data_IF_137641055962
#
_entry.id   IF_137641055962
#
_cell.length_a   1.000
_cell.length_b   1.000
_cell.length_c   1.000
_cell.angle_alpha   90.00
_cell.angle_beta   90.00
_cell.angle_gamma   90.00
#
_symmetry.space_group_name_H-M   'P 1'
#
loop_
_entity.id
_entity.type
_entity.pdbx_description
1 polymer ?
#
# COMPACT_ATOMS: atom_id res chain seq x y z
N UNK A 1 -36.58 -7.70 -5.98
CA UNK A 1 -35.24 -7.88 -5.26
C UNK A 1 -34.11 -7.12 -5.70
N UNK A 2 -34.50 -5.73 -5.63
CA UNK A 2 -33.32 -4.72 -6.45
C UNK A 2 -31.81 -4.57 -5.44
N UNK A 3 -31.29 -5.30 -4.67
CA UNK A 3 -30.21 -5.12 -3.66
C UNK A 3 -29.25 -5.23 -4.21
N UNK A 4 -28.97 -5.41 -5.51
CA UNK A 4 -27.56 -5.43 -6.22
C UNK A 4 -26.45 -4.21 -6.35
N UNK A 5 -26.90 -2.87 -6.77
CA UNK A 5 -26.08 -2.04 -7.21
C UNK A 5 -24.45 -1.13 -6.52
N UNK A 6 -25.16 -1.42 -5.05
CA UNK A 6 -24.24 -0.71 -4.57
C UNK A 6 -22.56 -1.33 -3.67
N UNK A 7 -21.89 -2.80 -3.91
CA UNK A 7 -20.97 -3.40 -3.47
C UNK A 7 -20.05 -2.94 -4.24
N UNK A 8 -20.26 -1.93 -5.61
CA UNK A 8 -18.97 -1.14 -6.22
C UNK A 8 -18.51 -0.14 -5.34
N UNK A 9 -20.03 0.83 -4.62
CA UNK A 9 -19.32 1.61 -3.90
C UNK A 9 -18.91 1.81 -2.58
N UNK A 10 -19.40 0.33 -2.23
CA UNK A 10 -18.59 -0.43 -1.08
C UNK A 10 -16.90 -0.99 -1.00
N UNK A 11 -16.94 -1.21 -1.95
CA UNK A 11 -15.15 -2.04 -2.68
C UNK A 11 -14.40 -0.59 -2.45
N UNK A 12 -14.96 0.66 -3.31
CA UNK A 12 -14.53 1.65 -3.63
C UNK A 12 -14.30 2.83 -3.02
N UNK A 13 -14.92 2.46 -1.22
CA UNK A 13 -14.94 3.10 -0.30
C UNK A 13 -13.52 2.63 0.39
N UNK A 14 -12.59 3.63 1.01
CA UNK A 14 -11.46 3.33 2.11
C UNK A 14 -11.77 2.89 2.85
N UNK A 15 -10.57 1.99 3.31
CA UNK A 15 -11.40 1.15 4.84
C UNK A 15 -10.24 1.48 5.72
N UNK A 16 -10.17 1.58 7.01
CA UNK A 16 -9.17 2.05 8.20
C UNK A 16 -8.19 0.94 7.93
N UNK A 17 -8.23 -0.05 7.58
CA UNK A 17 -7.08 -1.04 7.02
C UNK A 17 -6.05 -1.31 5.87
N UNK A 18 -6.62 -0.39 4.77
CA UNK A 18 -6.46 0.34 3.65
C UNK A 18 -4.81 1.39 3.83
N UNK A 19 -3.47 0.50 3.36
CA UNK A 19 -2.35 1.61 3.63
C UNK A 19 -2.70 2.82 2.40
N UNK A 20 -1.78 3.68 3.11
CA UNK A 20 -2.32 4.66 2.15
C UNK A 20 -2.14 5.13 0.86
N UNK A 21 -1.38 4.23 0.22
CA UNK A 21 -1.12 4.66 -0.93
C UNK A 21 -2.80 3.66 -1.93
N UNK A 22 -3.09 3.24 -1.16
CA UNK A 22 -4.33 2.40 -1.83
C UNK A 22 -5.87 3.36 -1.74
N UNK A 23 -5.46 3.78 -0.15
CA UNK A 23 -6.51 4.61 0.29
C UNK A 23 -6.56 5.69 -0.76
N UNK A 24 -5.60 6.51 -1.20
CA UNK A 24 -5.06 7.47 -2.30
C UNK A 24 -5.65 7.20 -3.39
N UNK A 25 -5.01 6.18 -4.25
CA UNK A 25 -5.63 5.64 -5.18
C UNK A 25 -6.96 5.20 -5.12
N UNK A 26 -7.51 4.81 -4.86
CA UNK A 26 -8.96 4.49 -4.12
C UNK A 26 -10.08 5.96 -4.39
N UNK A 27 -9.64 6.76 -3.36
CA UNK A 27 -10.31 8.48 -3.49
C UNK A 27 -10.02 8.84 -4.48
N UNK A 28 -8.82 8.84 -5.81
CA UNK A 28 -8.65 9.25 -6.69
C UNK A 28 -9.37 8.62 -7.41
N UNK A 29 -9.68 7.13 -7.70
CA UNK A 29 -10.01 6.23 -8.36
C UNK A 29 -11.79 6.73 -8.57
N UNK A 30 -12.40 7.15 -7.58
CA UNK A 30 -13.57 7.21 -7.16
C UNK A 30 -14.15 8.91 -7.56
N UNK A 31 -13.03 9.68 -7.40
CA UNK A 31 -13.08 10.97 -7.59
C UNK A 31 -13.65 11.04 -9.31
N UNK A 32 -12.61 10.41 -9.58
CA UNK A 32 -12.40 10.21 -11.45
C UNK A 32 -13.83 9.83 -11.98
N UNK A 33 -14.25 8.32 -11.53
CA UNK A 33 -15.45 7.99 -11.16
C UNK A 33 -16.73 8.79 -11.95
N UNK A 34 -17.12 9.64 -10.59
CA UNK A 34 -17.76 10.78 -10.36
C UNK A 34 -17.87 11.47 -11.50
N UNK A 35 -16.73 11.81 -12.27
CA UNK A 35 -16.46 12.94 -13.29
C UNK A 35 -16.41 12.61 -14.64
N UNK A 36 -17.15 11.14 -14.79
CA UNK A 36 -17.00 10.34 -15.68
C UNK A 36 -15.94 9.86 -16.46
N UNK A 37 -14.20 10.34 -15.99
CA UNK A 37 -12.98 9.73 -16.40
C UNK A 37 -12.93 8.62 -16.00
N UNK A 38 -13.37 7.26 -17.40
CA UNK A 38 -13.24 6.18 -16.91
C UNK A 38 -12.22 5.66 -16.71
N UNK A 39 -11.16 5.66 -18.16
CA UNK A 39 -10.10 4.61 -18.20
C UNK A 39 -9.17 5.52 -17.21
N UNK A 40 -9.02 6.34 -16.64
CA UNK A 40 -8.19 7.28 -15.46
C UNK A 40 -8.75 6.39 -13.93
N UNK A 41 -9.86 6.30 -13.96
CA UNK A 41 -10.25 5.68 -12.78
C UNK A 41 -10.30 4.14 -12.77
N UNK A 42 -10.14 3.40 -13.91
CA UNK A 42 -9.69 2.40 -13.68
C UNK A 42 -8.05 1.78 -13.79
N UNK A 43 -7.57 2.91 -14.55
CA UNK A 43 -5.46 2.89 -14.08
C UNK A 43 -5.66 3.19 -12.98
N UNK A 44 -6.46 4.01 -12.15
CA UNK A 44 -6.02 4.34 -10.58
C UNK A 44 -6.57 2.94 -9.60
N UNK A 45 -8.00 2.69 -10.34
CA UNK A 45 -8.06 1.15 -9.44
C UNK A 45 -6.82 0.01 -9.74
N UNK A 46 -6.49 -0.16 -10.51
CA UNK A 46 -5.37 -1.64 -10.78
C UNK A 46 -3.95 -0.94 -9.77
N UNK A 47 -3.64 0.37 -10.08
CA UNK A 47 -2.89 1.40 -8.84
C UNK A 47 -3.00 0.91 -7.33
N UNK A 48 -4.48 0.58 -7.06
CA UNK A 48 -4.74 0.15 -5.69
C UNK A 48 -4.63 -0.93 -5.82
N UNK A 49 -4.89 -1.97 -6.14
CA UNK A 49 -4.36 -3.29 -6.35
C UNK A 49 -3.59 -3.54 -6.61
N UNK A 50 -2.39 -3.23 -7.23
CA UNK A 50 -0.85 -2.73 -6.80
C UNK A 50 -0.40 -2.75 -5.24
N UNK A 51 -0.85 -1.65 -5.01
CA UNK A 51 -0.45 -0.88 -3.95
C UNK A 51 -0.79 -2.25 -2.69
N UNK A 52 -1.91 -2.81 -3.06
CA UNK A 52 -2.93 -3.54 -1.63
C UNK A 52 -2.21 -4.75 -1.91
N UNK A 53 -1.71 -5.38 -2.75
CA UNK A 53 -0.97 -6.64 -3.71
C UNK A 53 0.90 -6.48 -2.86
N UNK A 54 1.25 -5.43 -2.45
CA UNK A 54 2.59 -4.68 -2.06
C UNK A 54 2.30 -4.89 -0.17
N UNK A 55 1.58 -4.08 -0.40
CA UNK A 55 1.11 -4.23 1.59
C UNK A 55 0.82 -5.63 1.98
N UNK A 56 0.20 -6.62 1.36
CA UNK A 56 0.22 -8.28 1.48
C UNK A 56 -1.65 -8.52 1.82
N UNK A 57 -2.29 -7.21 1.37
CA UNK A 57 -3.68 -7.06 1.50
C UNK A 57 -4.89 -8.01 0.22
N UNK A 58 -3.84 -9.65 0.16
CA UNK A 58 -4.35 -9.50 -1.02
C UNK A 58 -5.61 -9.89 -1.55
N UNK A 59 -7.06 -10.34 -0.63
CA UNK A 59 -8.17 -10.22 -0.82
C UNK A 59 -8.72 -8.87 -1.10
N UNK A 60 -8.12 -7.91 -0.31
CA UNK A 60 -8.46 -6.44 -1.05
C UNK A 60 -8.15 -6.30 -2.35
N UNK A 61 -7.13 -7.04 -2.54
CA UNK A 61 -6.42 -6.49 -3.94
C UNK A 61 -7.19 -7.19 -4.76
N UNK A 62 -7.61 -8.65 -4.75
CA UNK A 62 -8.72 -9.55 -5.31
C UNK A 62 -10.25 -8.01 -5.91
N UNK A 63 -10.47 -7.93 -4.21
CA UNK A 63 -12.17 -7.19 -4.94
C UNK A 63 -11.82 -5.72 -5.48
N UNK A 64 -10.97 -5.26 -5.03
CA UNK A 64 -10.58 -4.11 -6.09
C UNK A 64 -10.40 -4.33 -7.46
N UNK A 65 -9.57 -5.46 -7.46
CA UNK A 65 -9.99 -5.83 -9.26
C UNK A 65 -10.75 -6.13 -9.83
N UNK A 66 -11.96 -6.76 -9.05
CA UNK A 66 -12.53 -6.93 -9.54
C UNK A 66 -13.78 -5.95 -9.85
N UNK A 67 -13.93 -5.11 -8.83
CA UNK A 67 -13.98 -3.33 -9.02
C UNK A 67 -13.60 -3.22 -10.47
N UNK A 68 -12.09 -2.77 -10.81
CA UNK A 68 -11.72 -2.57 -12.01
C UNK A 68 -12.59 -3.12 -12.91
N UNK A 69 -12.56 -4.52 -13.47
CA UNK A 69 -13.55 -5.05 -14.41
C UNK A 69 -14.85 -4.24 -14.48
N UNK A 70 -15.46 -4.36 -13.16
CA UNK A 70 -16.97 -4.28 -13.48
C UNK A 70 -16.69 -2.27 -13.92
N UNK A 71 -15.91 -1.29 -13.39
CA UNK A 71 -15.45 -0.32 -13.97
C UNK A 71 -16.00 -0.01 -15.22
N UNK A 72 -15.00 -0.99 -16.06
CA UNK A 72 -15.05 -0.61 -17.42
C UNK A 72 -16.29 -1.11 -18.14
N UNK A 73 -17.60 -2.03 -17.58
CA UNK A 73 -18.06 -2.54 -18.42
C UNK A 73 -19.44 -1.29 -17.99
N UNK A 74 -19.34 -0.89 -16.83
CA UNK A 74 -20.58 0.15 -16.31
C UNK A 74 -20.62 1.46 -17.17
N UNK A 75 -21.93 2.05 -17.14
CA UNK A 75 -21.81 3.25 -17.91
C UNK A 75 -21.61 4.06 -16.66
N UNK A 76 -20.57 5.25 -17.34
CA UNK A 76 -20.26 6.15 -16.34
C UNK A 76 -21.76 7.00 -16.19
N UNK A 77 -21.70 7.74 -15.07
CA UNK A 77 -22.29 8.69 -15.17
C UNK A 77 -22.04 10.10 -16.00
N UNK A 78 -23.31 10.61 -15.96
CA UNK A 78 -22.87 11.57 -17.11
C UNK A 78 -22.47 13.21 -16.73
N UNK A 79 -20.70 13.15 -16.54
CA UNK A 79 -21.37 14.55 -15.70
C UNK A 79 -21.21 15.69 -16.77
N UNK A 80 -21.40 16.71 -16.07
CA UNK A 80 -21.27 17.77 -17.04
C UNK A 80 -19.86 18.19 -17.74
N UNK A 81 -20.44 18.72 -18.89
CA UNK A 81 -18.99 18.71 -19.80
C UNK A 81 -17.75 19.91 -19.32
N UNK A 82 -16.70 19.16 -18.95
CA UNK A 82 -15.73 19.90 -18.83
C UNK A 82 -14.54 19.70 -19.93
N UNK A 83 -13.85 20.81 -19.89
CA UNK A 83 -12.59 20.73 -21.19
C UNK A 83 -11.84 20.21 -21.27
N UNK A 84 -10.88 19.40 -21.68
CA UNK A 84 -9.93 18.37 -22.28
C UNK A 84 -8.97 18.63 -20.71
N UNK A 85 -8.15 17.89 -20.71
CA UNK A 85 -7.00 18.02 -19.28
C UNK A 85 -5.72 18.22 -20.53
N UNK A 86 -5.64 19.23 -20.38
CA UNK A 86 -3.92 19.91 -20.78
C UNK A 86 -3.18 18.54 -20.82
N UNK A 87 -2.58 18.23 -22.15
CA UNK A 87 -1.46 17.39 -22.11
C UNK A 87 -0.17 17.52 -21.40
N UNK A 88 0.02 17.57 -20.11
CA UNK A 88 1.40 18.07 -19.58
C UNK A 88 1.50 18.13 -17.88
N UNK A 89 1.38 16.69 -17.84
CA UNK A 89 2.94 16.48 -16.38
C UNK A 89 3.65 14.97 -16.67
N UNK A 90 5.02 14.93 -16.50
CA UNK A 90 5.07 14.05 -17.24
C UNK A 90 5.19 11.93 -16.20
N UNK A 91 4.68 11.28 -16.99
CA UNK A 91 5.01 10.12 -16.74
C UNK A 91 7.00 9.68 -16.71
N UNK A 92 7.58 9.36 -15.61
CA UNK A 92 8.80 9.03 -15.97
C UNK A 92 9.29 7.83 -16.66
N UNK A 93 9.32 8.23 -18.46
CA UNK A 93 9.76 7.53 -18.91
C UNK A 93 11.43 6.88 -18.46
N UNK A 94 12.10 6.18 -18.06
CA UNK A 94 12.90 5.93 -18.48
C UNK A 94 13.75 5.87 -19.58
N UNK A 95 14.71 6.74 -19.64
CA UNK A 95 15.26 6.81 -21.11
C UNK A 95 16.88 6.75 -21.18
N UNK A 96 17.53 5.55 -21.10
CA UNK A 96 19.49 5.84 -21.35
C UNK A 96 20.14 6.03 -20.12
N UNK A 97 20.96 5.07 -19.55
CA UNK A 97 22.18 6.02 -18.77
C UNK A 97 24.02 5.71 -19.58
N UNK A 98 23.62 6.01 -20.75
CA UNK A 98 25.12 6.69 -21.12
C UNK A 98 25.17 8.28 -21.44
N UNK A 99 25.96 8.92 -21.26
CA UNK A 99 27.21 10.09 -21.75
C UNK A 99 26.73 11.47 -21.38
N UNK A 100 27.34 12.33 -21.32
CA UNK A 100 28.24 12.65 -20.71
C UNK A 100 28.80 13.55 -19.59
N UNK A 101 28.80 14.14 -18.59
CA UNK A 101 29.88 15.29 -18.10
C UNK A 101 28.53 16.48 -17.80
N UNK A 102 28.50 17.38 -16.73
CA UNK A 102 28.18 18.26 -16.64
C UNK A 102 27.61 18.54 -14.78
N UNK A 103 28.40 18.72 -14.24
CA UNK A 103 28.22 19.53 -13.01
C UNK A 103 27.42 20.48 -12.46
N UNK A 104 27.41 19.84 -11.14
CA UNK A 104 27.16 20.90 -9.74
C UNK A 104 25.31 21.16 -10.19
N UNK A 105 24.08 20.39 -10.11
CA UNK A 105 23.37 21.13 -8.25
C UNK A 105 22.76 22.34 -7.89
N UNK A 106 22.09 22.57 -7.91
CA UNK A 106 20.77 23.15 -7.11
C UNK A 106 19.84 22.81 -7.13
N UNK A 107 19.08 21.90 -5.76
CA UNK A 107 17.95 21.18 -5.27
C UNK A 107 17.71 22.67 -4.60
N UNK A 108 16.39 23.02 -5.02
CA UNK A 108 15.38 24.17 -3.90
C UNK A 108 14.09 23.68 -4.38
N UNK A 109 13.17 22.77 -3.91
CA UNK A 109 12.19 22.67 -3.75
C UNK A 109 11.67 22.15 -2.48
N UNK A 110 11.36 23.09 -1.78
CA UNK A 110 10.67 23.01 -0.22
C UNK A 110 9.29 22.60 -0.38
N UNK A 111 8.24 21.92 0.39
CA UNK A 111 8.86 21.41 1.53
C UNK A 111 7.67 20.72 1.89
N UNK A 112 7.63 19.56 3.20
CA UNK A 112 8.04 19.18 3.94
C UNK A 112 7.89 17.50 4.41
N UNK A 113 8.73 16.49 4.21
CA UNK A 113 8.43 15.29 4.70
C UNK A 113 9.62 15.33 5.70
N UNK A 114 8.91 15.22 6.93
CA UNK A 114 9.43 14.98 7.94
C UNK A 114 9.88 13.64 7.98
N UNK A 115 11.04 13.20 7.75
CA UNK A 115 11.84 11.65 8.04
C UNK A 115 12.70 12.20 8.42
N UNK A 116 13.38 11.78 9.82
CA UNK A 116 14.39 11.90 10.40
C UNK A 116 15.17 10.70 10.82
N UNK A 117 16.13 10.34 9.94
CA UNK A 117 16.71 9.24 9.89
C UNK A 117 18.39 9.20 9.85
N UNK A 118 18.84 9.71 10.72
CA UNK A 118 20.90 9.99 10.62
C UNK A 118 20.88 10.79 12.22
N UNK A 119 20.95 9.61 12.74
CA UNK A 119 21.94 9.40 14.42
C UNK A 119 22.72 8.11 13.81
N UNK A 120 23.78 8.75 12.61
CA UNK A 120 24.99 7.63 12.57
C UNK A 120 25.72 8.22 12.15
N UNK A 121 26.69 8.81 13.04
CA UNK A 121 27.77 8.54 13.37
C UNK A 121 28.95 9.30 14.28
N UNK A 122 29.13 8.12 15.37
CA UNK A 122 30.16 8.54 16.05
C UNK A 122 30.54 7.80 17.11
N UNK A 123 31.83 6.89 15.67
CA UNK A 123 33.19 6.58 16.52
C UNK A 123 33.53 6.11 17.97
N UNK A 124 35.00 5.27 17.37
CA UNK A 124 35.79 5.00 17.95
C UNK A 124 35.16 3.65 19.71
N UNK A 125 35.69 2.35 20.04
CA UNK A 125 36.67 2.08 19.69
C UNK A 125 36.84 0.56 20.00
N UNK A 126 37.88 -0.78 19.51
CA UNK A 126 37.60 -1.60 19.81
C UNK A 126 38.20 -3.10 21.21
N UNK A 127 37.52 -3.75 21.39
CA UNK A 127 38.42 -4.54 22.19
C UNK A 127 38.50 -4.91 23.20
N UNK A 128 37.24 -5.58 24.52
CA UNK A 128 37.59 -5.67 25.91
C UNK A 128 37.03 -7.27 26.21
N UNK A 129 38.14 -8.26 25.96
CA UNK A 129 37.54 -9.78 25.99
C UNK A 129 36.93 -10.01 27.92
N UNK A 130 35.63 -10.72 28.41
CA UNK A 130 36.19 -11.98 28.72
C UNK A 130 35.90 -11.89 30.69
N UNK A 131 34.61 -12.10 30.77
CA UNK A 131 34.12 -12.33 32.25
C UNK A 131 32.69 -12.17 32.22
N UNK A 132 32.31 -13.09 32.33
CA UNK A 132 32.15 -14.50 33.50
C UNK A 132 31.15 -15.32 33.15
N UNK A 133 31.13 -16.19 33.80
CA UNK A 133 30.70 -17.64 34.08
C UNK A 133 29.41 -18.16 34.81
N UNK A 134 28.47 -19.21 34.97
CA UNK A 134 27.51 -19.03 36.18
C UNK A 134 26.38 -18.87 35.44
N UNK A 135 25.33 -19.83 35.52
CA UNK A 135 24.29 -20.29 36.25
C UNK A 135 23.34 -19.31 36.83
N UNK A 136 21.85 -19.67 37.43
CA UNK A 136 20.80 -20.87 37.29
C UNK A 136 19.77 -20.28 36.67
N UNK A 137 18.30 -21.19 36.59
CA UNK A 137 17.81 -22.70 37.12
C UNK A 137 16.82 -23.02 36.41
N UNK A 138 16.78 -24.21 35.64
CA UNK A 138 15.26 -24.38 35.53
C UNK A 138 15.26 -25.66 37.15
N UNK A 139 13.97 -25.97 37.79
CA UNK A 139 13.09 -26.68 36.95
C UNK A 139 11.33 -26.49 37.86
N UNK A 140 10.76 -27.87 37.36
CA UNK A 140 9.27 -28.53 37.91
C UNK A 140 8.14 -27.84 37.55
N UNK A 141 7.51 -28.31 36.67
CA UNK A 141 6.23 -29.88 37.03
C UNK A 141 5.44 -30.03 38.04
N UNK A 142 4.13 -30.05 38.47
CA UNK A 142 3.40 -31.03 37.26
C UNK A 142 1.86 -30.61 37.40
N UNK A 143 0.74 -31.02 37.12
CA UNK A 143 -0.23 -32.15 37.44
C UNK A 143 -0.80 -32.87 36.31
N UNK A 144 -1.23 -33.93 35.49
CA UNK A 144 -1.15 -35.29 36.30
C UNK A 144 -3.19 -35.58 36.27
N UNK A 145 -3.79 -35.81 34.73
CA UNK A 145 -5.00 -37.03 35.20
C UNK A 145 -6.10 -36.45 35.44
N UNK A 146 -7.51 -37.15 36.00
CA UNK A 146 -7.65 -38.44 35.80
C UNK A 146 -8.56 -38.37 34.22
N UNK A 147 -8.43 -39.81 33.16
CA UNK A 147 -9.05 -41.19 33.36
C UNK A 147 -10.55 -41.01 33.20
N UNK A 148 -11.27 -42.29 31.96
CA UNK A 148 -11.68 -42.92 31.72
C UNK A 148 -13.08 -42.61 31.69
N UNK A 149 -14.15 -43.28 31.26
CA UNK A 149 -14.02 -45.08 30.84
C UNK A 149 -14.82 -45.02 29.16
N UNK A 150 -13.74 -46.22 28.39
CA UNK A 150 -14.57 -46.70 27.16
C UNK A 150 -15.83 -47.42 27.37
N UNK A 151 -16.89 -47.35 25.91
CA UNK A 151 -17.82 -47.96 26.12
C UNK A 151 -18.25 -48.56 24.73
N UNK A 152 -18.41 -50.43 24.69
CA UNK A 152 -18.99 -51.05 23.93
C UNK A 152 -18.92 -50.70 22.58
#
# INVERSE_FOLDING_TARGET
MGGGSNWLEDVMRPTENDSADVRWAVETATALWHRGDREQSVSWMHHAVQAATADGQHARADELDRAAQELETRPVPRAPSRPPPSPGVGQPTARSPEEVTGSMRHHARTAPYKVAPDDITHLEAPDSALLEAAAQSIPASSDTGPTEPINE
#
